data_IF_654775981092
#
_entry.id   IF_654775981092
#
_cell.length_a   1.000
_cell.length_b   1.000
_cell.length_c   1.000
_cell.angle_alpha   90.00
_cell.angle_beta   90.00
_cell.angle_gamma   90.00
#
_symmetry.space_group_name_H-M   'P 1'
#
loop_
_entity.id
_entity.type
_entity.pdbx_description
1 polymer ?
#
# COMPACT_ATOMS: atom_id res chain seq x y z
N UNK A 1 -0.99 11.94 27.03
CA UNK A 1 -0.89 11.50 25.87
C UNK A 1 -2.28 10.45 25.30
N UNK A 2 -2.75 10.68 24.14
CA UNK A 2 -3.75 9.88 24.13
C UNK A 2 -3.34 8.77 22.96
N UNK A 3 -3.59 7.73 23.52
CA UNK A 3 -3.23 6.34 23.44
C UNK A 3 -2.93 6.37 21.63
N UNK A 4 -2.80 5.92 20.89
CA UNK A 4 -3.14 5.89 19.70
C UNK A 4 -4.13 4.70 19.74
N UNK A 5 -5.15 4.98 19.18
CA UNK A 5 -6.66 4.14 18.70
C UNK A 5 -6.06 2.62 17.97
N UNK A 6 -6.53 1.46 18.94
CA UNK A 6 -5.93 0.38 18.45
C UNK A 6 -7.12 -0.11 17.02
N UNK A 7 -6.25 -0.76 15.97
CA UNK A 7 -7.24 -1.07 14.81
C UNK A 7 -7.83 -1.89 15.13
N UNK A 8 -9.29 -2.35 15.46
CA UNK A 8 -10.19 -3.20 15.50
C UNK A 8 -11.49 -3.27 14.60
N UNK A 9 -12.31 -4.21 14.58
CA UNK A 9 -13.52 -4.07 13.47
C UNK A 9 -14.06 -2.69 14.20
N UNK A 10 -14.43 -3.00 15.44
CA UNK A 10 -15.52 -2.09 16.42
C UNK A 10 -14.38 -0.88 16.14
N UNK A 11 -13.72 -0.59 16.51
CA UNK A 11 -13.33 1.23 16.50
C UNK A 11 -13.21 1.43 14.45
N UNK A 12 -12.59 0.53 13.87
CA UNK A 12 -13.11 1.18 13.09
C UNK A 12 -14.66 1.23 12.03
N UNK A 13 -15.73 0.55 12.72
CA UNK A 13 -16.88 0.98 12.31
C UNK A 13 -17.77 2.12 13.34
N UNK A 14 -17.36 2.15 14.25
CA UNK A 14 -17.54 3.28 15.19
C UNK A 14 -17.15 4.69 15.17
N UNK A 15 -15.94 4.72 14.44
CA UNK A 15 -14.78 6.06 14.43
C UNK A 15 -15.46 7.47 13.48
N UNK A 16 -15.43 7.92 13.56
CA UNK A 16 -15.25 9.16 12.76
C UNK A 16 -14.51 8.95 10.98
N UNK A 17 -15.14 9.21 10.17
CA UNK A 17 -14.88 9.25 8.82
C UNK A 17 -13.13 9.21 8.69
N UNK A 18 -12.80 10.93 9.37
CA UNK A 18 -11.64 11.00 8.87
C UNK A 18 -10.70 10.09 9.63
N UNK A 19 -10.88 9.28 10.75
CA UNK A 19 -10.04 8.99 12.22
C UNK A 19 -10.50 6.87 11.39
N UNK A 20 -10.70 7.00 10.91
CA UNK A 20 -11.28 5.49 10.01
C UNK A 20 -10.23 5.39 9.02
N UNK A 21 -10.08 6.17 8.04
CA UNK A 21 -9.25 6.55 7.13
C UNK A 21 -7.86 6.66 7.51
N UNK A 22 -7.29 7.16 8.67
CA UNK A 22 -6.19 7.10 9.40
C UNK A 22 -5.77 5.81 10.71
N UNK A 23 -6.77 4.79 11.06
CA UNK A 23 -6.71 3.54 10.84
C UNK A 23 -6.45 2.40 9.56
N UNK A 24 -6.99 2.92 8.73
CA UNK A 24 -6.61 2.07 7.56
C UNK A 24 -5.64 2.64 6.40
N UNK A 25 -4.86 3.57 6.36
CA UNK A 25 -3.88 3.85 6.16
C UNK A 25 -2.55 2.97 5.90
N UNK A 26 -2.18 3.20 5.08
CA UNK A 26 -0.99 2.17 4.21
C UNK A 26 -1.21 1.29 3.70
N UNK A 27 -2.50 0.60 3.96
CA UNK A 27 -3.15 -0.64 2.78
C UNK A 27 -2.99 -1.23 1.89
N UNK A 28 -3.04 0.31 1.37
CA UNK A 28 -2.40 0.31 -0.54
C UNK A 28 -1.48 1.70 -0.76
N UNK A 29 -0.35 0.67 -1.04
CA UNK A 29 0.18 2.01 -1.04
C UNK A 29 -0.21 3.55 -2.21
N UNK A 30 0.44 4.71 -1.60
CA UNK A 30 -0.08 5.86 -1.80
C UNK A 30 -1.53 5.96 -2.18
N UNK A 31 -2.35 5.37 -2.03
CA UNK A 31 -3.46 4.99 -2.69
C UNK A 31 -5.13 5.43 -1.67
N UNK A 32 -5.35 6.68 -0.77
CA UNK A 32 -6.09 6.83 -0.11
C UNK A 32 -7.63 6.43 -0.28
N UNK A 33 -7.83 6.66 -1.55
CA UNK A 33 -9.37 6.60 -2.23
C UNK A 33 -9.75 4.79 -2.26
N UNK A 34 -9.33 4.36 -2.02
CA UNK A 34 -9.79 2.88 -2.01
C UNK A 34 -10.53 2.38 -0.57
N UNK A 35 -9.94 2.82 0.72
CA UNK A 35 -10.04 2.96 2.22
C UNK A 35 -11.58 4.14 2.06
N UNK A 36 -11.07 5.16 1.08
CA UNK A 36 -12.20 6.11 1.75
C UNK A 36 -13.62 5.95 0.80
N UNK A 37 -13.57 4.89 -0.18
CA UNK A 37 -14.72 4.61 -0.59
C UNK A 37 -14.79 3.52 -0.02
N UNK A 38 -14.50 2.64 0.24
CA UNK A 38 -14.93 1.02 1.08
C UNK A 38 -15.48 1.33 2.47
N UNK A 39 -15.51 3.10 2.95
CA UNK A 39 -15.55 2.87 4.22
C UNK A 39 -17.77 3.38 4.22
N UNK A 40 -17.94 3.57 2.87
CA UNK A 40 -19.31 3.56 2.68
C UNK A 40 -20.07 2.69 2.90
N UNK A 41 -19.18 1.06 3.07
CA UNK A 41 -20.09 -0.40 2.94
C UNK A 41 -19.83 -0.53 4.91
N UNK A 42 -19.92 0.47 5.26
CA UNK A 42 -19.63 0.40 6.92
C UNK A 42 -21.22 0.33 7.03
N UNK A 43 -21.67 -0.50 8.45
CA UNK A 43 -20.30 -1.34 9.21
C UNK A 43 -20.36 -2.40 8.42
N UNK A 44 -19.00 -2.89 8.56
CA UNK A 44 -18.06 -4.35 8.60
C UNK A 44 -18.40 -5.23 9.48
N UNK A 45 -18.89 -6.25 9.15
CA UNK A 45 -19.07 -7.75 9.31
C UNK A 45 -17.79 -8.32 10.11
N UNK A 46 -16.87 -8.40 9.42
CA UNK A 46 -15.70 -9.19 9.47
C UNK A 46 -14.76 -8.39 9.01
N UNK A 47 -13.67 -9.01 9.19
CA UNK A 47 -12.12 -8.36 8.52
C UNK A 47 -12.29 -8.75 6.91
N UNK A 48 -12.14 -10.01 6.25
CA UNK A 48 -13.18 -10.49 5.27
C UNK A 48 -13.91 -9.62 4.53
N UNK A 49 -15.39 -9.49 5.11
CA UNK A 49 -16.29 -7.83 4.48
C UNK A 49 -15.49 -7.25 4.29
N UNK A 50 -14.69 -6.57 5.20
CA UNK A 50 -13.72 -4.88 4.94
C UNK A 50 -12.70 -4.95 3.42
N UNK A 51 -12.27 -6.57 3.68
CA UNK A 51 -11.16 -7.10 2.66
C UNK A 51 -12.16 -6.81 1.32
N UNK A 52 -12.98 -7.79 1.02
CA UNK A 52 -14.30 -7.66 -0.30
C UNK A 52 -14.26 -6.51 -1.08
N UNK A 53 -14.48 -5.52 0.44
CA UNK A 53 -15.20 -4.49 0.00
C UNK A 53 -14.35 -3.30 -0.59
N UNK A 54 -12.86 -3.45 -0.04
CA UNK A 54 -11.98 -2.53 -0.90
C UNK A 54 -10.71 -3.28 -1.93
N UNK A 55 -11.38 -4.96 -2.21
CA UNK A 55 -11.32 -5.25 -3.47
C UNK A 55 -12.29 -4.96 -4.55
N UNK A 56 -13.80 -4.63 -4.16
CA UNK A 56 -14.71 -4.91 -5.06
C UNK A 56 -14.39 -2.51 -5.42
N UNK A 57 -13.84 -2.00 -4.77
CA UNK A 57 -13.54 -0.77 -5.29
C UNK A 57 -12.45 -0.91 -6.09
N UNK A 58 -11.12 -1.49 -5.94
CA UNK A 58 -10.23 -1.40 -7.41
C UNK A 58 -11.04 -2.07 -8.29
N UNK A 59 -11.42 -3.27 -8.24
CA UNK A 59 -12.25 -3.86 -9.88
C UNK A 59 -12.80 -2.79 -10.00
N UNK A 60 -13.71 -2.30 -9.83
CA UNK A 60 -14.67 -1.26 -10.44
C UNK A 60 -14.05 0.27 -10.41
N UNK A 61 -12.95 -0.01 -10.02
CA UNK A 61 -12.19 1.69 -10.55
C UNK A 61 -12.01 2.24 -11.82
N UNK A 62 -11.81 0.84 -12.91
CA UNK A 62 -11.20 1.64 -14.27
C UNK A 62 -9.93 1.08 -14.00
N UNK A 63 -9.63 1.31 -15.78
CA UNK A 63 -8.26 0.59 -15.51
C UNK A 63 -7.17 1.97 -15.18
N UNK A 64 -7.38 3.31 -15.50
CA UNK A 64 -6.62 4.10 -15.26
C UNK A 64 -6.62 4.57 -13.51
N UNK A 65 -7.04 4.08 -12.80
CA UNK A 65 -7.32 4.11 -11.27
C UNK A 65 -6.41 2.92 -10.69
N UNK A 66 -6.38 1.55 -11.85
CA UNK A 66 -5.91 0.32 -11.55
C UNK A 66 -4.59 0.18 -11.81
N UNK A 67 -4.21 1.21 -12.75
CA UNK A 67 -2.89 1.53 -13.28
C UNK A 67 -2.25 2.40 -12.57
N UNK A 68 -2.71 3.41 -11.64
CA UNK A 68 -2.16 4.41 -10.86
C UNK A 68 -1.93 3.87 -9.79
N UNK A 69 -2.98 2.94 -9.17
CA UNK A 69 -2.53 2.22 -8.06
C UNK A 69 -0.99 0.98 -8.34
N UNK A 70 -1.15 0.55 -9.19
CA UNK A 70 0.25 -0.31 -9.63
C UNK A 70 1.63 0.61 -9.70
N UNK A 71 1.66 1.45 -10.02
CA UNK A 71 2.41 2.66 -10.28
C UNK A 71 2.88 2.98 -9.44
N UNK A 72 1.76 3.15 -8.05
CA UNK A 72 2.13 3.83 -6.38
C UNK A 72 3.15 2.93 -5.82
N UNK A 73 3.07 1.34 -6.39
CA UNK A 73 4.01 0.72 -5.55
C UNK A 73 5.49 0.77 -6.16
N UNK A 74 6.30 0.78 -4.79
CA UNK A 74 7.70 1.26 -5.09
C UNK A 74 8.59 -0.35 -5.68
N UNK A 75 9.35 0.08 -6.32
CA UNK A 75 10.19 -0.62 -6.98
C UNK A 75 11.20 -1.43 -5.61
N UNK A 76 11.28 -2.68 -5.85
CA UNK A 76 11.85 -4.06 -4.93
C UNK A 76 13.31 -2.95 -5.20
N UNK A 77 14.13 -2.79 -3.40
CA UNK A 77 15.18 -2.54 -3.54
C UNK A 77 15.99 -0.77 -4.33
N UNK A 78 14.46 -0.35 -4.14
CA UNK A 78 14.69 1.09 -4.99
C UNK A 78 15.66 2.40 -3.98
N UNK A 79 16.24 3.19 -4.32
CA UNK A 79 16.34 4.13 -4.29
C UNK A 79 15.93 5.16 -2.74
N UNK A 80 14.52 4.57 -3.10
CA UNK A 80 13.60 5.30 -2.10
C UNK A 80 13.78 4.79 -0.75
N UNK A 81 14.49 3.30 -0.83
CA UNK A 81 14.50 3.05 0.49
C UNK A 81 14.91 3.74 1.87
N UNK A 82 15.78 4.77 0.88
CA UNK A 82 16.88 5.99 1.85
C UNK A 82 16.32 6.96 2.15
N UNK A 83 14.82 7.06 1.39
CA UNK A 83 14.11 8.19 1.78
C UNK A 83 12.82 8.11 2.44
N UNK A 84 12.05 9.33 3.08
CA UNK A 84 10.64 8.79 3.52
C UNK A 84 9.64 8.64 2.16
N UNK A 85 10.04 8.35 0.94
CA UNK A 85 9.21 7.84 0.25
C UNK A 85 8.29 6.65 0.02
N UNK A 86 8.87 5.77 0.89
CA UNK A 86 7.91 4.74 1.09
C UNK A 86 7.44 4.85 2.01
N UNK A 87 6.11 3.86 2.72
CA UNK A 87 5.38 3.72 3.63
C UNK A 87 6.10 2.70 4.73
N UNK A 88 5.84 2.76 5.68
CA UNK A 88 6.40 2.32 6.62
C UNK A 88 5.89 0.50 6.63
N UNK A 89 4.76 0.32 6.02
CA UNK A 89 4.54 -1.46 5.77
C UNK A 89 5.46 -1.81 4.45
N UNK A 90 6.07 -1.08 3.07
CA UNK A 90 6.41 -1.46 2.19
C UNK A 90 7.99 -1.34 2.80
N UNK A 91 8.28 -0.21 3.34
CA UNK A 91 9.80 -0.67 3.87
C UNK A 91 9.87 -2.21 4.93
N UNK A 92 8.98 -2.42 5.74
CA UNK A 92 9.19 -3.74 6.20
C UNK A 92 8.88 -4.65 5.58
N UNK A 93 7.64 -4.98 4.30
CA UNK A 93 8.26 -6.27 3.78
C UNK A 93 9.51 -6.15 2.70
N UNK A 94 10.19 -5.16 2.15
CA UNK A 94 11.18 -5.26 1.59
C UNK A 94 12.23 -5.83 2.98
N UNK A 95 12.29 -5.26 4.16
CA UNK A 95 13.37 -5.49 4.82
C UNK A 95 13.30 -7.02 5.25
N UNK A 96 11.84 -7.38 5.22
CA UNK A 96 11.75 -9.09 5.71
C UNK A 96 12.25 -9.78 4.28
N UNK A 97 12.48 -9.42 3.25
CA UNK A 97 12.66 -9.72 1.59
C UNK A 97 14.22 -10.16 1.72
N UNK A 98 15.32 -8.90 3.08
CA UNK A 98 16.42 -8.90 2.76
C UNK A 98 16.75 -8.30 1.81
N UNK A 99 16.08 -7.23 1.14
CA UNK A 99 16.95 -6.35 0.36
C UNK A 99 17.16 -5.24 0.59
N UNK A 100 16.98 -4.93 1.88
CA UNK A 100 18.10 -3.96 2.77
C UNK A 100 19.23 -4.66 2.61
N UNK A 101 19.73 -5.17 2.65
CA UNK A 101 20.87 -6.31 2.94
C UNK A 101 21.69 -6.86 1.79
N UNK A 102 21.71 -6.04 0.56
CA UNK A 102 22.58 -6.12 -0.93
C UNK A 102 23.80 -5.51 -1.01
N UNK A 103 24.18 -6.90 -1.43
CA UNK A 103 25.83 -5.97 -1.86
C UNK A 103 25.90 -5.16 -3.03
N UNK A 104 26.69 -4.04 -2.80
CA UNK A 104 26.89 -3.24 -3.89
C UNK A 104 26.32 -3.52 -5.28
N UNK A 105 27.06 -4.69 -5.58
CA UNK A 105 26.57 -5.23 -7.25
C UNK A 105 25.37 -6.26 -6.93
N UNK A 106 24.72 -6.48 -6.30
CA UNK A 106 23.69 -7.25 -6.33
C UNK A 106 22.44 -5.86 -6.33
N UNK A 107 22.39 -5.10 -5.80
CA UNK A 107 21.62 -3.25 -5.61
C UNK A 107 21.60 -3.04 -6.84
N UNK A 108 23.00 -3.41 -7.63
CA UNK A 108 23.38 -2.43 -9.20
C UNK A 108 22.13 -3.16 -10.06
N UNK A 109 22.32 -4.47 -9.74
CA UNK A 109 21.91 -5.57 -10.69
C UNK A 109 20.28 -5.31 -10.78
N UNK A 110 19.98 -5.03 -9.23
CA UNK A 110 18.28 -5.21 -8.76
C UNK A 110 17.67 -3.58 -9.89
N UNK A 111 18.51 -2.67 -9.60
CA UNK A 111 18.37 -1.18 -10.19
C UNK A 111 18.53 -1.50 -11.49
N UNK A 112 18.93 -2.57 -12.35
CA UNK A 112 18.84 -2.15 -13.83
C UNK A 112 17.81 -3.32 -14.22
N UNK A 113 17.44 -4.30 -13.35
CA UNK A 113 16.12 -4.70 -13.92
C UNK A 113 14.72 -4.45 -13.50
N UNK A 114 14.89 -3.10 -12.89
CA UNK A 114 13.67 -2.69 -12.19
C UNK A 114 13.36 -1.12 -13.54
N UNK A 115 14.61 -0.74 -14.07
CA UNK A 115 14.68 0.16 -15.30
C UNK A 115 13.95 -0.31 -16.60
N UNK A 116 15.08 -1.69 -17.00
CA UNK A 116 14.12 -2.51 -18.06
C UNK A 116 12.82 -2.88 -17.48
N UNK A 117 12.50 -3.50 -16.66
CA UNK A 117 11.12 -3.80 -16.35
C UNK A 117 9.94 -2.61 -16.65
N UNK A 118 10.40 -1.56 -15.67
CA UNK A 118 9.52 0.04 -16.03
C UNK A 118 9.24 0.40 -17.73
N UNK A 119 10.71 -0.12 -18.60
CA UNK A 119 11.24 0.57 -19.51
C UNK A 119 9.40 -0.08 -20.23
N UNK A 120 9.51 -1.26 -20.14
CA UNK A 120 8.76 -2.72 -20.86
C UNK A 120 7.27 -2.43 -20.74
N UNK A 121 7.42 -2.15 -19.46
CA UNK A 121 5.40 -2.93 -18.64
C UNK A 121 5.09 -1.78 -18.59
N UNK A 122 5.80 -0.22 -17.81
CA UNK A 122 5.53 0.83 -17.64
C UNK A 122 4.77 1.03 -16.31
N UNK A 123 5.00 0.09 -15.13
CA UNK A 123 4.78 0.19 -14.36
C UNK A 123 6.10 -0.71 -13.44
N UNK A 124 6.18 -0.67 -12.20
CA UNK A 124 6.94 -1.61 -11.16
C UNK A 124 6.73 -2.82 -11.37
N UNK A 125 7.53 -4.39 -10.73
CA UNK A 125 7.92 -4.81 -10.55
C UNK A 125 7.38 -5.34 -9.34
#
# INVERSE_FOLDING_TARGET
MLNPMKLTLETLNSAARNEALQLLDGLYEHSPWIADKALDARPFLSVAHLKYEMTQVVDHAGQDKQLGLIRAHPELAAKLMASDALTAESTSEQSRAGLTHCTTGELFRLQQLNTDYSAKFGFPF
#
